data_IF_121071649507
#
_entry.id   IF_121071649507
#
_cell.length_a   1.000
_cell.length_b   1.000
_cell.length_c   1.000
_cell.angle_alpha   90.00
_cell.angle_beta   90.00
_cell.angle_gamma   90.00
#
_symmetry.space_group_name_H-M   'P 1'
#
loop_
_entity.id
_entity.type
_entity.pdbx_description
1 polymer ?
#
# COMPACT_ATOMS: atom_id res chain seq x y z
N UNK A 1 12.73 -9.38 -45.07
CA UNK A 1 13.87 -10.02 -44.29
C UNK A 1 14.88 -8.94 -44.13
N UNK A 2 15.81 -8.97 -42.98
CA UNK A 2 15.53 -9.02 -41.59
C UNK A 2 16.87 -7.94 -40.81
N UNK A 3 16.73 -7.93 -39.74
CA UNK A 3 18.27 -8.73 -39.04
C UNK A 3 18.28 -9.65 -37.81
N UNK A 4 19.57 -10.44 -37.83
CA UNK A 4 19.08 -11.62 -36.91
C UNK A 4 20.74 -11.17 -36.21
N UNK A 5 20.88 -11.19 -34.70
CA UNK A 5 22.15 -11.45 -33.88
C UNK A 5 22.94 -12.68 -34.19
N UNK A 6 23.98 -13.14 -34.05
CA UNK A 6 24.85 -12.70 -33.01
C UNK A 6 26.56 -12.34 -33.04
N UNK A 7 26.80 -12.35 -31.87
CA UNK A 7 28.10 -12.83 -31.26
C UNK A 7 29.37 -12.37 -31.98
N UNK A 8 30.45 -12.05 -30.61
CA UNK A 8 31.84 -12.15 -30.77
C UNK A 8 32.94 -10.61 -31.26
N UNK A 9 33.02 -10.33 -30.17
CA UNK A 9 33.89 -9.61 -29.55
C UNK A 9 33.93 -8.81 -28.58
N UNK A 10 34.77 -8.71 -27.34
CA UNK A 10 36.17 -8.91 -27.20
C UNK A 10 36.79 -9.38 -25.84
N UNK A 11 37.36 -10.32 -25.79
CA UNK A 11 38.22 -11.24 -24.56
C UNK A 11 39.01 -9.85 -24.57
N UNK A 12 39.12 -9.32 -23.39
CA UNK A 12 40.34 -8.56 -22.89
C UNK A 12 39.77 -8.15 -21.24
N UNK A 13 41.13 -7.84 -20.35
CA UNK A 13 40.59 -7.78 -18.96
C UNK A 13 40.58 -9.15 -18.10
N UNK A 14 41.30 -9.95 -18.19
CA UNK A 14 40.56 -10.98 -17.16
C UNK A 14 42.20 -11.58 -16.79
N UNK A 15 43.16 -10.43 -16.61
CA UNK A 15 44.74 -10.76 -16.55
C UNK A 15 45.15 -9.43 -15.61
N UNK A 16 44.22 -9.30 -14.48
CA UNK A 16 45.34 -8.15 -13.75
C UNK A 16 44.95 -8.31 -11.84
N UNK A 17 44.96 -9.30 -11.60
CA UNK A 17 43.77 -9.51 -10.12
C UNK A 17 44.94 -10.45 -9.21
N UNK A 18 46.15 -11.01 -9.61
CA UNK A 18 47.04 -11.98 -8.93
C UNK A 18 48.27 -11.26 -8.49
N UNK A 19 49.11 -10.17 -8.63
CA UNK A 19 50.81 -9.44 -8.25
C UNK A 19 50.59 -8.41 -7.53
N UNK A 20 49.49 -8.02 -6.57
CA UNK A 20 50.26 -7.09 -5.65
C UNK A 20 49.52 -7.62 -4.45
N UNK A 21 49.78 -8.31 -4.22
CA UNK A 21 49.52 -9.23 -2.51
C UNK A 21 50.07 -10.30 -2.24
N UNK A 22 51.50 -9.89 -2.09
CA UNK A 22 52.72 -10.48 -1.14
C UNK A 22 53.92 -9.71 -1.23
N UNK A 23 54.11 -8.67 -0.65
CA UNK A 23 55.39 -7.97 -0.18
C UNK A 23 55.41 -6.28 0.84
N UNK A 24 55.76 -6.77 2.12
CA UNK A 24 55.70 -5.70 3.09
C UNK A 24 54.75 -5.73 4.10
N UNK A 25 54.92 -6.45 4.93
CA UNK A 25 54.82 -6.37 6.13
C UNK A 25 55.89 -6.23 7.66
N UNK A 26 56.07 -5.97 8.44
CA UNK A 26 57.07 -5.75 9.27
C UNK A 26 57.94 -4.73 8.47
N UNK A 27 58.35 -3.19 9.36
CA UNK A 27 58.31 -2.65 10.66
C UNK A 27 58.35 -1.18 10.59
N UNK A 28 57.70 -0.48 11.50
CA UNK A 28 57.12 -0.67 12.75
C UNK A 28 57.00 0.42 13.13
N UNK A 29 56.05 0.71 14.48
CA UNK A 29 55.42 1.81 15.19
C UNK A 29 54.39 1.70 16.45
N UNK A 30 54.88 1.67 17.58
CA UNK A 30 53.48 1.80 18.45
C UNK A 30 53.37 3.24 18.68
N UNK A 31 51.82 3.11 18.68
CA UNK A 31 51.02 4.38 19.21
C UNK A 31 49.56 3.99 19.37
N UNK A 32 49.15 3.68 20.97
CA UNK A 32 47.99 3.28 21.02
C UNK A 32 47.13 4.59 21.19
N UNK A 33 46.45 4.94 20.36
CA UNK A 33 45.31 6.19 20.66
C UNK A 33 44.32 5.14 20.73
N UNK A 34 43.67 5.31 21.88
CA UNK A 34 42.29 5.06 22.26
C UNK A 34 41.15 5.61 22.18
N UNK A 35 40.59 6.20 20.68
CA UNK A 35 40.03 6.41 20.24
C UNK A 35 39.12 5.58 20.60
N UNK A 36 38.35 5.60 21.65
CA UNK A 36 36.96 4.79 21.82
C UNK A 36 35.97 5.26 20.78
N UNK A 37 35.47 4.00 19.98
CA UNK A 37 34.41 4.67 18.68
C UNK A 37 33.10 4.37 19.91
N UNK A 38 32.75 5.20 20.06
CA UNK A 38 31.29 5.32 21.09
C UNK A 38 30.73 5.11 19.22
N UNK A 39 30.25 3.49 19.60
CA UNK A 39 28.83 3.01 18.22
C UNK A 39 27.54 3.55 19.19
N UNK A 40 27.36 5.10 18.62
CA UNK A 40 26.29 5.55 18.41
C UNK A 40 25.21 4.70 17.65
N UNK A 41 24.45 4.11 18.26
CA UNK A 41 23.12 2.95 18.58
C UNK A 41 22.14 4.18 18.10
N UNK A 42 22.19 4.85 16.76
CA UNK A 42 20.98 5.47 16.33
C UNK A 42 20.07 4.31 16.42
N UNK A 43 19.11 4.81 17.24
CA UNK A 43 17.56 5.19 17.88
C UNK A 43 17.19 6.04 16.22
N UNK A 44 17.17 5.12 14.99
CA UNK A 44 16.17 5.74 14.17
C UNK A 44 14.80 5.63 14.65
N UNK A 45 14.20 6.76 15.67
CA UNK A 45 12.83 7.36 15.69
C UNK A 45 11.73 7.35 14.36
N UNK A 46 10.66 6.70 14.41
CA UNK A 46 9.68 6.35 13.33
C UNK A 46 9.91 8.39 13.03
N UNK A 47 9.39 8.15 11.26
CA UNK A 47 9.77 9.68 11.04
C UNK A 47 8.32 10.22 10.67
N UNK A 48 7.80 10.66 11.89
CA UNK A 48 7.19 11.97 12.76
C UNK A 48 7.05 13.09 11.55
N UNK A 49 5.88 13.77 11.00
CA UNK A 49 5.75 14.74 10.15
C UNK A 49 5.60 15.41 11.13
N UNK A 50 6.46 16.67 11.58
CA UNK A 50 5.88 17.79 12.47
C UNK A 50 5.40 18.97 11.65
N UNK A 51 4.92 19.32 10.12
CA UNK A 51 4.70 20.06 9.12
C UNK A 51 4.74 19.65 8.27
N UNK A 52 3.25 19.88 6.96
CA UNK A 52 3.02 19.68 5.91
C UNK A 52 3.47 21.05 5.02
N UNK A 53 3.93 21.03 3.95
CA UNK A 53 3.86 22.34 3.22
C UNK A 53 2.44 22.59 2.72
N UNK A 54 2.73 23.54 2.56
CA UNK A 54 1.04 24.33 2.05
C UNK A 54 -0.05 24.08 3.15
N UNK A 55 0.09 23.70 4.78
CA UNK A 55 -0.86 23.80 5.94
C UNK A 55 -0.19 24.64 6.78
N UNK A 56 -1.16 25.54 7.25
CA UNK A 56 -0.86 26.64 8.21
C UNK A 56 -0.65 26.06 9.10
N UNK A 57 0.18 25.81 10.38
CA UNK A 57 -0.36 25.24 11.82
C UNK A 57 1.12 24.03 12.02
N UNK A 58 0.44 23.80 13.52
CA UNK A 58 0.25 22.33 13.74
C UNK A 58 -0.14 21.15 13.12
N UNK A 59 -0.11 20.26 13.18
CA UNK A 59 -0.29 18.84 12.54
C UNK A 59 -1.68 18.44 14.13
N UNK A 60 -2.99 18.13 13.70
CA UNK A 60 -4.00 18.04 14.58
C UNK A 60 -4.10 17.06 15.87
N UNK A 61 -3.33 15.92 15.24
CA UNK A 61 -3.07 14.47 15.73
C UNK A 61 -1.15 13.77 14.76
N UNK A 62 -0.70 13.29 15.69
CA UNK A 62 0.73 12.74 14.76
C UNK A 62 0.36 11.94 13.28
N UNK A 63 1.01 12.34 12.59
CA UNK A 63 1.06 11.68 11.30
C UNK A 63 2.70 11.50 11.19
N UNK A 64 2.66 9.56 11.50
CA UNK A 64 3.96 8.78 10.26
C UNK A 64 3.85 9.03 8.77
N UNK A 65 4.93 8.47 8.12
CA UNK A 65 5.14 8.27 7.01
C UNK A 65 5.88 7.49 6.71
N UNK A 66 5.99 6.48 6.27
CA UNK A 66 7.16 5.79 4.94
C UNK A 66 6.67 4.46 5.13
N UNK A 67 7.70 3.53 5.25
CA UNK A 67 7.58 1.90 5.19
C UNK A 67 8.03 1.00 6.40
N UNK A 68 7.16 0.15 6.64
CA UNK A 68 7.90 -0.28 8.44
C UNK A 68 9.17 -0.93 8.32
N UNK A 69 9.46 -0.42 9.83
CA UNK A 69 10.97 -1.12 10.02
C UNK A 69 10.76 -2.14 11.33
N UNK A 70 11.25 -2.97 10.76
CA UNK A 70 11.92 -4.06 12.22
C UNK A 70 11.69 -3.16 13.70
N UNK A 71 11.21 -4.17 14.64
CA UNK A 71 11.59 -3.57 15.89
C UNK A 71 13.37 -4.89 16.36
N UNK A 72 13.64 -3.77 17.09
CA UNK A 72 15.15 -3.83 17.68
C UNK A 72 15.24 -5.21 18.18
N UNK A 73 16.43 -6.26 18.26
CA UNK A 73 17.94 -5.26 18.47
C UNK A 73 18.24 -6.11 16.36
N UNK A 74 18.87 -4.98 15.53
CA UNK A 74 19.12 -5.10 14.77
C UNK A 74 20.67 -5.56 14.43
N UNK A 75 21.25 -6.34 13.68
CA UNK A 75 22.39 -6.04 13.20
C UNK A 75 22.41 -5.45 11.97
N UNK A 76 23.86 -4.69 11.49
CA UNK A 76 23.98 -3.51 10.98
C UNK A 76 23.95 -3.25 9.41
N UNK A 77 23.65 -4.59 9.04
CA UNK A 77 23.20 -4.61 7.67
C UNK A 77 21.82 -5.15 7.66
N UNK A 78 20.81 -4.92 8.74
CA UNK A 78 19.61 -5.46 8.89
C UNK A 78 18.38 -4.07 9.20
N UNK A 79 19.68 -3.04 9.11
CA UNK A 79 18.98 -1.14 8.56
C UNK A 79 17.96 -1.51 7.87
N UNK A 80 17.08 -2.41 6.96
CA UNK A 80 16.27 -1.70 5.74
C UNK A 80 15.05 -2.17 6.26
N UNK A 81 14.13 -1.68 5.33
CA UNK A 81 12.77 -1.48 5.38
C UNK A 81 12.20 -2.77 5.66
N UNK A 82 11.23 -3.03 6.13
CA UNK A 82 10.20 -4.25 5.93
C UNK A 82 9.72 -4.71 4.52
N UNK A 83 10.37 -5.58 3.79
CA UNK A 83 9.58 -6.50 2.14
C UNK A 83 7.93 -6.61 2.91
N UNK A 84 7.63 -6.60 2.02
CA UNK A 84 6.09 -7.74 1.77
C UNK A 84 6.38 -8.61 0.59
N UNK A 85 7.73 -8.52 -0.05
CA UNK A 85 8.03 -9.39 -0.80
C UNK A 85 9.76 -9.69 -1.29
N UNK A 86 9.66 -10.63 -0.07
CA UNK A 86 11.59 -10.46 -0.32
C UNK A 86 12.25 -11.30 -1.45
N UNK A 87 11.71 -11.99 -2.42
CA UNK A 87 11.97 -12.48 -3.65
C UNK A 87 12.13 -11.21 -4.84
N UNK A 88 11.47 -10.48 -4.49
CA UNK A 88 11.11 -9.22 -5.50
C UNK A 88 11.59 -8.00 -5.09
N UNK A 89 11.79 -7.95 -3.26
CA UNK A 89 12.47 -6.80 -2.89
C UNK A 89 11.31 -5.59 -2.66
N UNK A 90 10.22 -6.11 -2.86
CA UNK A 90 9.07 -5.00 -2.78
C UNK A 90 8.58 -4.45 -1.42
N UNK A 91 8.26 -2.79 -0.90
CA UNK A 91 8.11 -2.51 -0.06
C UNK A 91 6.58 -1.60 -0.18
N UNK A 92 5.77 -1.72 0.52
CA UNK A 92 4.50 -0.71 0.67
C UNK A 92 4.53 0.23 1.46
N UNK A 93 4.28 1.75 0.90
CA UNK A 93 4.29 2.94 1.87
C UNK A 93 3.22 3.24 2.76
N UNK A 94 3.19 3.90 3.50
CA UNK A 94 1.60 4.15 4.58
C UNK A 94 1.79 5.78 4.93
N UNK A 95 0.73 5.82 5.15
CA UNK A 95 1.11 7.41 6.17
C UNK A 95 -0.29 6.76 7.10
N UNK A 96 0.59 6.89 8.20
CA UNK A 96 -0.57 6.50 9.51
C UNK A 96 -0.83 8.01 10.27
N UNK A 97 -2.04 8.19 10.61
CA UNK A 97 -2.78 9.45 11.37
C UNK A 97 -2.66 8.94 12.55
N UNK A 98 -2.97 9.21 13.70
CA UNK A 98 -3.38 9.04 15.01
C UNK A 98 -4.89 9.64 15.04
N UNK A 99 -5.74 8.96 16.09
CA UNK A 99 -6.90 9.70 16.16
C UNK A 99 -6.71 10.74 16.74
N UNK A 100 -7.27 12.11 16.62
CA UNK A 100 -8.16 13.12 17.48
C UNK A 100 -8.34 13.19 18.74
N UNK A 101 -9.01 12.09 19.27
CA UNK A 101 -9.76 11.64 20.09
C UNK A 101 -9.01 10.71 21.09
N UNK A 102 -9.05 9.69 21.45
CA UNK A 102 -7.79 8.84 22.53
C UNK A 102 -7.51 7.55 21.11
N UNK A 103 -6.13 8.25 20.65
CA UNK A 103 -5.46 6.97 20.43
C UNK A 103 -5.20 5.59 20.70
N UNK A 104 -5.20 5.25 22.06
CA UNK A 104 -4.45 4.34 22.98
C UNK A 104 -6.28 3.76 23.20
N UNK A 105 -7.58 4.20 22.47
CA UNK A 105 -8.48 3.31 22.40
C UNK A 105 -9.37 3.38 21.43
N UNK A 106 -9.23 4.67 20.63
CA UNK A 106 -9.68 4.39 19.38
C UNK A 106 -9.78 3.32 18.69
N UNK A 107 -10.58 2.78 17.47
CA UNK A 107 -10.31 1.77 16.65
C UNK A 107 -8.86 1.96 15.62
N UNK A 108 -8.00 1.21 15.07
CA UNK A 108 -7.34 1.43 14.12
C UNK A 108 -7.97 0.66 12.78
N UNK A 109 -7.82 2.05 11.38
CA UNK A 109 -8.72 1.75 10.29
C UNK A 109 -7.35 1.85 9.64
N UNK A 110 -7.42 0.54 8.78
CA UNK A 110 -6.88 0.44 7.26
C UNK A 110 -7.71 0.95 6.71
N UNK A 111 -7.27 1.87 5.38
CA UNK A 111 -8.10 2.07 4.41
C UNK A 111 -7.13 2.21 3.01
N UNK A 112 -7.99 1.63 2.13
CA UNK A 112 -7.78 1.34 0.96
C UNK A 112 -8.26 2.04 0.13
N UNK A 113 -7.74 2.95 -0.91
CA UNK A 113 -8.12 3.40 -1.92
C UNK A 113 -8.31 2.77 -3.56
N UNK A 114 -9.67 3.19 -4.06
CA UNK A 114 -9.66 2.60 -5.68
C UNK A 114 -9.12 2.24 -6.60
N UNK A 115 -9.23 1.62 -7.79
CA UNK A 115 -8.44 2.18 -8.95
C UNK A 115 -7.38 1.44 -9.08
N UNK A 116 -7.06 0.70 -10.22
CA UNK A 116 -5.80 0.35 -10.34
C UNK A 116 -4.55 1.07 -10.26
N UNK A 117 -4.06 0.70 -8.97
CA UNK A 117 -2.62 1.00 -8.89
C UNK A 117 -2.87 2.99 -8.05
N UNK A 118 -4.26 3.06 -8.06
CA UNK A 118 -4.66 4.47 -7.61
C UNK A 118 -3.78 4.82 -5.74
N UNK A 119 -2.88 6.03 -5.44
CA UNK A 119 -2.14 6.79 -4.64
C UNK A 119 -3.49 6.46 -3.48
N UNK A 120 -3.48 6.02 -1.82
CA UNK A 120 -4.35 6.52 -0.96
C UNK A 120 -4.15 7.65 -0.25
N UNK A 121 -3.13 8.68 -0.98
CA UNK A 121 -3.09 10.21 -0.75
C UNK A 121 -4.28 11.06 -1.08
N UNK A 122 -4.88 10.05 -2.44
CA UNK A 122 -6.09 10.63 -2.46
C UNK A 122 -7.52 10.29 -1.05
N UNK A 123 -7.63 9.61 -0.80
CA UNK A 123 -8.27 9.34 0.37
C UNK A 123 -8.32 9.75 1.52
N UNK A 124 -6.41 10.26 1.86
CA UNK A 124 -6.01 11.00 2.59
C UNK A 124 -6.92 12.34 2.52
N UNK A 125 -5.90 13.60 1.28
CA UNK A 125 -6.70 14.77 0.96
C UNK A 125 -7.82 15.40 0.23
N UNK A 126 -8.37 14.26 -0.05
CA UNK A 126 -10.58 14.08 -0.74
C UNK A 126 -11.19 13.89 0.27
N UNK A 127 -11.12 12.68 0.74
CA UNK A 127 -12.16 11.36 1.01
C UNK A 127 -12.37 11.98 2.89
N UNK A 128 -10.97 10.78 3.45
CA UNK A 128 -11.53 10.84 4.92
C UNK A 128 -10.51 11.04 5.80
N UNK A 129 -9.41 11.81 5.15
CA UNK A 129 -8.14 12.33 5.99
C UNK A 129 -7.99 13.48 6.35
N UNK A 130 -6.97 13.85 7.40
CA UNK A 130 -7.50 15.20 8.58
C UNK A 130 -6.80 16.57 7.67
N UNK A 131 -6.75 16.78 6.76
CA UNK A 131 -6.58 17.11 5.52
C UNK A 131 -7.18 17.34 3.98
N UNK A 132 -7.58 18.59 4.02
CA UNK A 132 -7.72 18.54 2.35
C UNK A 132 -7.12 19.59 1.44
N UNK A 133 -7.07 19.27 0.30
CA UNK A 133 -6.51 20.52 -0.91
C UNK A 133 -7.26 21.25 -1.05
N UNK A 134 -7.39 22.58 -0.71
CA UNK A 134 -7.79 23.74 -0.80
C UNK A 134 -8.25 24.00 -2.57
N UNK A 135 -9.28 24.23 -2.94
CA UNK A 135 -9.55 24.10 -4.85
C UNK A 135 -9.32 25.84 -5.01
N UNK A 136 -8.46 25.87 -5.49
CA UNK A 136 -7.97 27.51 -5.97
C UNK A 136 -7.09 26.86 -7.37
N UNK A 137 -7.19 28.30 -8.13
CA UNK A 137 -6.78 28.21 -9.77
C UNK A 137 -4.83 27.87 -9.47
N UNK A 138 -4.37 26.99 -9.78
CA UNK A 138 -2.86 26.58 -10.09
C UNK A 138 -2.09 27.60 -10.37
N UNK A 139 -1.55 28.55 -9.89
CA UNK A 139 -0.56 29.89 -10.76
C UNK A 139 0.19 29.23 -11.42
N UNK A 140 1.26 28.18 -11.22
CA UNK A 140 2.12 27.20 -11.85
C UNK A 140 3.52 27.72 -10.82
N UNK A 141 3.46 27.97 -9.24
CA UNK A 141 4.93 28.44 -8.80
C UNK A 141 4.61 28.47 -6.97
N UNK A 142 3.34 28.47 -6.86
CA UNK A 142 2.97 28.73 -5.00
C UNK A 142 2.71 26.42 -5.00
N UNK A 143 3.23 26.60 -3.39
CA UNK A 143 2.66 24.94 -3.58
C UNK A 143 1.60 25.41 -3.23
N UNK A 144 0.37 23.76 -3.75
CA UNK A 144 -0.74 23.70 -3.07
C UNK A 144 -1.18 24.11 -1.91
N UNK A 145 -2.12 25.03 -0.93
CA UNK A 145 -2.65 25.33 -0.26
C UNK A 145 -3.40 23.82 0.41
N UNK A 146 -3.34 23.61 2.03
CA UNK A 146 -4.20 22.58 2.66
C UNK A 146 -4.72 23.13 3.87
N UNK A 147 -5.97 22.86 4.30
CA UNK A 147 -6.81 22.94 5.09
C UNK A 147 -6.98 21.42 5.99
N UNK A 148 -7.35 22.11 7.29
CA UNK A 148 -8.31 20.73 8.08
C UNK A 148 -9.61 20.74 7.60
N UNK A 149 -9.58 19.11 7.54
CA UNK A 149 -11.33 18.44 7.29
C UNK A 149 -11.84 18.33 8.28
N UNK A 150 -12.58 19.28 8.67
CA UNK A 150 -13.94 19.68 10.09
C UNK A 150 -14.22 18.24 10.06
N UNK A 151 -14.33 17.20 9.26
CA UNK A 151 -15.27 16.31 8.89
C UNK A 151 -14.44 14.56 8.99
N UNK A 152 -13.11 14.64 9.08
CA UNK A 152 -12.01 13.72 9.16
C UNK A 152 -12.52 12.53 9.96
N UNK A 153 -12.12 11.28 9.31
CA UNK A 153 -12.97 10.17 10.08
C UNK A 153 -11.23 9.86 11.06
N UNK A 154 -10.37 11.00 11.29
CA UNK A 154 -9.49 10.71 12.24
C UNK A 154 -9.87 11.26 13.55
N UNK A 155 -11.14 12.12 13.69
CA UNK A 155 -11.77 12.76 14.65
C UNK A 155 -11.74 11.36 15.87
N UNK A 156 -12.11 10.25 15.63
CA UNK A 156 -12.84 8.93 16.22
C UNK A 156 -11.83 7.72 15.76
N UNK A 157 -10.76 7.72 15.24
CA UNK A 157 -9.92 6.40 14.67
C UNK A 157 -8.60 6.54 14.13
N UNK A 158 -7.62 6.38 15.05
CA UNK A 158 -6.41 6.25 14.01
C UNK A 158 -6.11 5.36 12.67
N UNK A 159 -6.24 6.36 11.55
CA UNK A 159 -6.40 5.49 10.08
C UNK A 159 -4.80 5.56 9.53
N UNK A 160 -4.55 3.93 9.17
CA UNK A 160 -3.89 3.69 8.34
C UNK A 160 -4.02 3.44 6.78
N UNK A 161 -3.66 4.60 5.94
CA UNK A 161 -3.68 4.68 4.53
C UNK A 161 -2.28 4.19 4.14
N UNK A 162 -2.75 2.48 3.49
CA UNK A 162 -1.82 2.42 2.80
C UNK A 162 -1.86 2.15 1.10
N UNK A 163 -0.15 2.43 0.27
CA UNK A 163 -0.49 2.59 -1.24
C UNK A 163 0.14 1.23 -1.54
N UNK A 164 -1.12 0.53 -2.06
CA UNK A 164 -1.68 -1.09 -2.34
C UNK A 164 -2.26 -0.93 -3.43
N UNK A 165 -1.79 -1.80 -4.15
CA UNK A 165 -0.80 -3.05 -4.82
C UNK A 165 0.33 -2.21 -4.96
N UNK A 166 1.68 -2.43 -4.76
CA UNK A 166 3.01 -2.61 -5.18
C UNK A 166 3.27 -1.65 -6.29
N UNK A 167 3.13 -0.32 -6.63
CA UNK A 167 3.56 0.69 -8.04
C UNK A 167 2.63 1.59 -7.64
N UNK A 168 1.34 1.70 -6.49
CA UNK A 168 0.69 2.28 -6.31
C UNK A 168 1.60 3.60 -5.40
N UNK A 169 0.97 4.88 -5.69
CA UNK A 169 1.96 6.19 -4.88
C UNK A 169 3.64 5.66 -5.09
N UNK A 170 3.94 5.82 -3.54
CA UNK A 170 5.28 5.47 -3.23
C UNK A 170 5.22 4.26 -3.00
N UNK A 171 4.73 3.11 -3.19
CA UNK A 171 5.14 1.66 -3.14
C UNK A 171 6.28 1.15 -4.10
N UNK A 172 6.85 0.45 -4.15
CA UNK A 172 7.66 0.07 -4.78
C UNK A 172 8.12 -1.30 -4.87
N UNK A 173 9.18 -2.07 -5.67
CA UNK A 173 9.69 -3.17 -6.16
C UNK A 173 11.23 -2.84 -6.70
N UNK A 174 11.94 -3.74 -5.91
CA UNK A 174 13.10 -3.59 -6.49
C UNK A 174 13.78 -3.96 -7.81
N UNK A 175 12.83 -5.58 -7.89
CA UNK A 175 12.90 -6.17 -9.35
C UNK A 175 11.50 -5.62 -10.22
N UNK A 176 11.92 -5.45 -11.72
CA UNK A 176 10.69 -5.52 -12.05
C UNK A 176 9.60 -6.19 -12.26
N UNK A 177 9.47 -7.24 -11.97
CA UNK A 177 9.01 -8.46 -11.75
C UNK A 177 8.30 -8.43 -10.75
N UNK A 178 8.30 -8.14 -9.55
CA UNK A 178 7.42 -8.07 -8.49
C UNK A 178 6.60 -6.65 -8.47
N UNK A 179 6.52 -5.79 -9.94
CA UNK A 179 5.55 -5.08 -10.40
C UNK A 179 4.02 -5.97 -10.57
N UNK A 180 4.17 -7.37 -11.26
CA UNK A 180 3.02 -8.31 -11.71
C UNK A 180 2.05 -9.62 -10.77
N UNK A 181 1.47 -7.77 -9.81
CA UNK A 181 0.28 -8.25 -8.52
C UNK A 181 -0.67 -8.25 -9.41
N UNK A 182 -1.62 -9.05 -9.12
CA UNK A 182 -3.19 -9.25 -8.93
C UNK A 182 -3.63 -9.44 -7.38
N UNK A 183 -5.35 -9.68 -7.02
CA UNK A 183 -6.05 -9.06 -6.44
C UNK A 183 -5.04 -9.97 -5.04
N UNK A 184 -5.01 -11.42 -5.32
CA UNK A 184 -4.55 -12.54 -3.90
C UNK A 184 -3.20 -12.25 -3.47
N UNK A 185 -2.58 -11.40 -4.98
CA UNK A 185 -0.65 -11.41 -3.82
C UNK A 185 -0.63 -9.78 -3.71
N UNK A 186 -0.98 -9.01 -3.54
CA UNK A 186 -1.74 -7.99 -3.47
C UNK A 186 -2.23 -7.57 -2.04
N UNK A 187 -3.40 -9.00 -1.72
CA UNK A 187 -3.77 -8.92 -0.38
C UNK A 187 -3.15 -9.48 0.44
N UNK A 188 -1.78 -10.81 -0.38
CA UNK A 188 -1.03 -11.48 0.45
C UNK A 188 0.25 -10.51 1.09
N UNK A 189 0.25 -9.83 0.17
CA UNK A 189 1.17 -8.15 0.43
C UNK A 189 1.07 -7.44 1.71
N UNK A 190 -0.92 -7.22 1.76
CA UNK A 190 -0.81 -6.58 2.81
C UNK A 190 -1.41 -7.15 4.17
N UNK A 191 -1.31 -8.35 4.13
CA UNK A 191 -1.70 -9.43 4.80
C UNK A 191 -0.12 -9.25 5.95
N UNK A 192 0.57 -9.36 4.80
CA UNK A 192 2.58 -9.37 5.41
C UNK A 192 2.34 -7.82 6.23
N UNK A 193 2.71 -7.01 5.59
CA UNK A 193 2.03 -5.78 5.77
C UNK A 193 2.29 -5.26 7.14
N UNK A 194 0.56 -5.74 7.41
CA UNK A 194 -0.28 -5.19 8.74
C UNK A 194 0.03 -6.14 9.83
N UNK A 195 0.37 -7.90 9.82
CA UNK A 195 1.26 -8.12 10.67
C UNK A 195 2.98 -7.67 10.81
N UNK A 196 3.61 -7.04 9.90
CA UNK A 196 4.57 -6.34 10.28
C UNK A 196 4.65 -5.09 10.90
N UNK A 197 3.56 -4.04 10.70
CA UNK A 197 3.01 -2.71 11.16
C UNK A 197 2.89 -3.09 12.61
N UNK A 198 1.78 -3.76 12.79
CA UNK A 198 1.61 -4.90 14.24
C UNK A 198 2.82 -5.09 15.21
N UNK A 199 4.08 -5.57 14.57
CA UNK A 199 4.63 -6.05 15.74
C UNK A 199 5.86 -4.54 15.61
N UNK A 200 5.80 -3.76 14.89
CA UNK A 200 6.66 -2.40 15.09
C UNK A 200 5.59 -1.88 15.74
N UNK A 201 4.37 -1.72 15.98
CA UNK A 201 3.71 -0.48 16.73
C UNK A 201 2.47 -1.18 18.22
N UNK A 202 3.56 -2.02 18.74
CA UNK A 202 2.45 -3.09 19.81
C UNK A 202 1.31 -2.40 20.52
N UNK A 203 1.86 -0.62 21.08
CA UNK A 203 0.44 -0.30 21.59
C UNK A 203 -0.29 -0.03 21.16
N UNK A 204 -0.68 -0.39 19.55
CA UNK A 204 -1.84 -0.58 19.25
C UNK A 204 -2.48 -1.42 18.65
N UNK A 205 -1.97 -3.04 19.51
CA UNK A 205 -2.87 -3.93 19.48
C UNK A 205 -4.13 -4.28 20.15
N UNK A 206 -4.04 -3.60 21.13
CA UNK A 206 -5.51 -3.37 22.50
C UNK A 206 -6.44 -2.71 21.27
N UNK A 207 -5.58 -1.66 20.31
CA UNK A 207 -7.31 -1.14 19.75
C UNK A 207 -8.26 -1.90 18.96
N UNK A 208 -9.47 -1.78 18.81
CA UNK A 208 -10.40 -2.45 17.81
C UNK A 208 -10.00 -2.25 16.11
N UNK A 209 -9.21 -3.15 15.72
CA UNK A 209 -9.07 -3.09 14.58
C UNK A 209 -10.20 -3.66 13.23
N UNK A 210 -10.31 -2.28 12.70
CA UNK A 210 -11.35 -2.49 11.35
C UNK A 210 -10.76 -2.22 9.77
N UNK A 211 -11.10 -3.09 8.68
CA UNK A 211 -10.71 -2.86 7.31
C UNK A 211 -12.00 -1.90 6.41
N UNK A 212 -11.33 -0.85 5.91
CA UNK A 212 -11.91 0.27 5.14
C UNK A 212 -11.03 0.00 3.47
N UNK A 213 -12.10 -0.25 2.77
CA UNK A 213 -11.86 0.75 1.29
C UNK A 213 -12.80 1.19 0.20
N UNK A 214 -12.68 1.59 -0.94
CA UNK A 214 -13.80 2.02 -1.83
C UNK A 214 -13.31 1.40 -3.15
N UNK A 215 -14.67 1.11 -4.05
CA UNK A 215 -14.26 1.22 -5.29
C UNK A 215 -13.46 -0.33 -5.43
N UNK A 216 -12.37 -0.53 -6.50
CA UNK A 216 -12.00 -1.87 -6.29
C UNK A 216 -10.99 -2.19 -5.40
N UNK A 217 -10.75 -1.66 -4.82
CA UNK A 217 -10.42 -2.31 -3.50
C UNK A 217 -10.61 -2.34 -2.16
N UNK A 218 -12.35 -1.92 -2.57
CA UNK A 218 -13.31 -2.52 -1.35
C UNK A 218 -13.63 -3.87 -1.82
N UNK A 219 -12.96 -4.55 -3.30
CA UNK A 219 -13.10 -6.16 -3.27
C UNK A 219 -12.54 -6.84 -2.94
N UNK A 220 -10.95 -6.38 -1.91
CA UNK A 220 -9.81 -6.79 -1.81
C UNK A 220 -10.41 -7.32 -0.01
N UNK A 221 -11.14 -6.47 1.00
CA UNK A 221 -11.00 -5.95 2.12
C UNK A 221 -11.85 -7.12 2.43
N UNK A 222 -12.91 -7.58 2.00
CA UNK A 222 -13.14 -9.26 2.73
C UNK A 222 -12.13 -10.05 2.50
N UNK A 223 -11.51 -10.48 1.76
CA UNK A 223 -10.77 -11.50 1.54
C UNK A 223 -9.13 -11.36 2.47
N UNK A 224 -9.15 -10.11 2.36
CA UNK A 224 -7.83 -10.05 3.52
C UNK A 224 -8.70 -9.59 5.24
N UNK A 225 -9.87 -9.43 5.31
CA UNK A 225 -10.60 -9.70 6.39
C UNK A 225 -10.93 -11.27 6.75
N UNK A 226 -10.85 -12.04 6.13
CA UNK A 226 -11.07 -13.59 5.94
C UNK A 226 -9.71 -14.58 6.42
N UNK A 227 -8.54 -13.55 5.82
CA UNK A 227 -7.59 -14.45 6.10
C UNK A 227 -6.93 -13.79 7.12
N UNK A 228 -7.08 -12.60 7.69
CA UNK A 228 -6.73 -12.39 9.34
C UNK A 228 -7.36 -13.01 10.29
N UNK A 229 -8.68 -13.50 9.74
CA UNK A 229 -9.54 -14.15 11.18
C UNK A 229 -9.17 -15.67 11.29
N UNK A 230 -8.88 -15.92 10.08
CA UNK A 230 -7.88 -17.56 9.60
C UNK A 230 -6.51 -17.44 10.53
N UNK A 231 -5.65 -16.91 10.88
CA UNK A 231 -4.73 -16.42 11.22
C UNK A 231 -5.09 -16.44 12.42
N UNK A 232 -6.03 -15.54 13.05
CA UNK A 232 -6.12 -15.21 14.59
C UNK A 232 -6.65 -16.84 14.57
N UNK A 233 -7.17 -17.71 14.23
CA UNK A 233 -7.90 -19.14 14.53
C UNK A 233 -6.49 -19.68 14.78
N UNK A 234 -5.83 -19.46 14.02
CA UNK A 234 -4.94 -20.59 13.73
C UNK A 234 -3.12 -20.05 14.95
N UNK A 235 -3.73 -19.02 15.71
CA UNK A 235 -2.85 -18.42 16.76
C UNK A 235 -1.81 -17.79 15.77
N UNK A 236 -1.68 -17.24 14.85
CA UNK A 236 -0.29 -16.30 14.14
C UNK A 236 -0.45 -15.29 15.00
N UNK A 237 0.82 -14.72 15.44
CA UNK A 237 1.21 -13.62 15.79
C UNK A 237 2.04 -12.45 15.57
N UNK A 238 1.64 -10.95 15.33
CA UNK A 238 0.63 -10.52 16.79
C UNK A 238 -0.67 -11.08 16.51
N UNK A 239 -1.46 -10.97 17.81
CA UNK A 239 -2.64 -11.30 17.34
C UNK A 239 -3.39 -9.82 17.51
N UNK A 240 -3.88 -9.63 15.71
CA UNK A 240 -4.50 -8.21 15.23
C UNK A 240 -6.04 -8.49 16.05
N UNK A 241 -6.13 -7.32 17.13
CA UNK A 241 -7.78 -7.35 17.09
C UNK A 241 -8.75 -6.95 16.19
N UNK A 242 -9.48 -7.88 15.51
CA UNK A 242 -10.25 -7.89 14.43
C UNK A 242 -11.97 -7.63 15.25
N UNK A 243 -11.97 -6.89 14.71
CA UNK A 243 -13.60 -6.56 14.44
C UNK A 243 -14.65 -6.17 13.34
N UNK A 244 -14.07 -6.07 12.09
CA UNK A 244 -14.92 -6.16 11.30
C UNK A 244 -14.01 -5.37 10.28
N UNK A 245 -15.01 -5.02 9.05
CA UNK A 245 -14.81 -4.39 7.79
C UNK A 245 -15.83 -3.27 7.44
N UNK A 246 -15.66 -2.31 6.42
CA UNK A 246 -16.38 -1.44 6.05
C UNK A 246 -15.96 -1.85 4.52
N UNK A 247 -16.97 -1.46 3.44
CA UNK A 247 -16.69 -1.42 2.25
C UNK A 247 -17.84 -0.26 1.27
N UNK A 248 -16.84 0.66 0.41
CA UNK A 248 -17.57 2.42 -0.07
C UNK A 248 -17.32 1.72 -1.09
N UNK A 249 -18.99 1.97 -2.05
CA UNK A 249 -19.03 1.52 -3.45
C UNK A 249 -18.39 0.29 -4.42
N UNK A 250 -18.40 -0.62 -3.57
CA UNK A 250 -17.64 -2.13 -3.58
C UNK A 250 -18.01 -2.73 -5.32
N UNK A 251 -16.66 -2.85 -5.92
CA UNK A 251 -17.16 -4.03 -6.93
C UNK A 251 -16.90 -4.94 -6.23
N UNK A 252 -18.04 -5.63 -6.56
CA UNK A 252 -18.58 -6.81 -5.97
C UNK A 252 -18.69 -8.09 -6.62
N UNK A 253 -19.32 -8.16 -7.87
CA UNK A 253 -19.20 -9.54 -8.77
C UNK A 253 -19.54 -8.82 -10.26
N UNK A 254 -18.79 -9.12 -11.31
CA UNK A 254 -18.96 -8.28 -12.50
C UNK A 254 -20.42 -8.50 -13.57
N UNK A 255 -21.15 -9.62 -12.69
CA UNK A 255 -22.85 -9.93 -13.26
C UNK A 255 -23.50 -9.35 -11.97
N UNK A 256 -23.41 -8.48 -11.30
CA UNK A 256 -24.44 -7.91 -10.59
C UNK A 256 -23.98 -6.54 -10.92
N UNK A 257 -22.73 -5.95 -10.83
CA UNK A 257 -22.39 -4.35 -10.64
C UNK A 257 -22.42 -3.99 -13.03
N UNK A 258 -21.93 -4.75 -13.61
CA UNK A 258 -21.68 -4.24 -15.23
C UNK A 258 -23.34 -4.61 -15.07
N UNK A 259 -24.51 -5.58 -15.06
CA UNK A 259 -25.39 -5.92 -15.42
C UNK A 259 -26.84 -4.70 -14.64
N UNK A 260 -26.27 -4.49 -13.98
CA UNK A 260 -26.77 -3.41 -13.35
C UNK A 260 -26.81 -1.87 -13.73
N UNK A 261 -25.71 -1.67 -14.71
CA UNK A 261 -25.21 -0.15 -15.12
C UNK A 261 -26.26 0.57 -15.89
N UNK A 262 -26.78 -0.55 -17.27
CA UNK A 262 -27.32 -0.11 -18.20
C UNK A 262 -29.00 0.50 -17.38
N UNK A 263 -29.62 -0.59 -16.19
CA UNK A 263 -30.81 0.17 -16.08
C UNK A 263 -30.63 1.22 -15.08
N UNK A 264 -29.67 1.58 -14.54
CA UNK A 264 -29.32 2.47 -13.26
C UNK A 264 -29.47 3.44 -14.09
N UNK A 265 -28.41 3.96 -15.46
CA UNK A 265 -28.39 5.54 -15.87
C UNK A 265 -29.68 5.31 -17.24
N UNK A 266 -30.44 4.64 -17.28
CA UNK A 266 -31.98 4.85 -17.87
C UNK A 266 -33.01 5.08 -17.07
N UNK A 267 -32.81 4.92 -15.80
CA UNK A 267 -33.24 5.07 -14.48
C UNK A 267 -33.25 6.37 -13.77
N UNK A 268 -31.90 6.89 -13.88
CA UNK A 268 -31.49 8.27 -13.59
C UNK A 268 -31.25 9.20 -14.83
N UNK A 269 -31.97 8.75 -16.06
CA UNK A 269 -31.78 9.57 -17.40
C UNK A 269 -30.36 10.10 -17.92
N UNK A 270 -29.43 9.48 -17.83
CA UNK A 270 -28.19 8.94 -18.53
C UNK A 270 -28.28 8.50 -19.57
N UNK A 271 -28.86 7.65 -19.90
CA UNK A 271 -29.29 7.47 -21.48
C UNK A 271 -30.41 7.02 -21.31
N UNK A 272 -31.03 7.91 -22.99
CA UNK A 272 -31.99 7.37 -23.74
C UNK A 272 -33.01 6.28 -23.73
N UNK A 273 -34.58 6.14 -23.56
CA UNK A 273 -35.31 5.20 -24.27
C UNK A 273 -34.34 4.30 -25.73
N UNK A 274 -33.92 5.12 -26.64
CA UNK A 274 -33.36 4.77 -27.98
C UNK A 274 -31.48 3.48 -27.85
N UNK A 275 -31.40 4.03 -26.39
CA UNK A 275 -29.92 3.53 -26.15
C UNK A 275 -30.18 2.36 -25.61
N UNK A 276 -31.28 2.24 -24.39
CA UNK A 276 -31.89 1.06 -22.99
C UNK A 276 -32.57 0.22 -23.99
N UNK A 277 -33.51 0.52 -24.66
CA UNK A 277 -34.46 -0.83 -25.42
C UNK A 277 -33.71 -1.80 -25.91
N UNK A 278 -32.48 -1.25 -27.01
CA UNK A 278 -31.80 -2.47 -27.68
C UNK A 278 -30.93 -3.13 -26.76
N UNK A 279 -30.49 -2.67 -25.93
CA UNK A 279 -29.67 -3.63 -24.70
C UNK A 279 -29.96 -4.13 -23.35
N UNK A 280 -31.57 -3.69 -23.18
CA UNK A 280 -32.44 -4.59 -22.64
C UNK A 280 -33.05 -5.88 -23.18
N UNK A 281 -32.92 -6.05 -24.66
CA UNK A 281 -33.37 -7.26 -25.42
C UNK A 281 -32.09 -7.96 -25.64
N UNK A 282 -30.70 -7.55 -25.70
CA UNK A 282 -29.43 -8.46 -25.71
C UNK A 282 -29.36 -8.69 -24.55
N UNK A 283 -29.12 -7.94 -23.32
CA UNK A 283 -29.32 -9.04 -21.88
C UNK A 283 -30.31 -10.22 -21.45
N UNK A 284 -31.83 -10.09 -22.07
CA UNK A 284 -32.09 -11.05 -22.44
C UNK A 284 -32.24 -12.12 -22.96
N UNK A 285 -31.65 -11.85 -24.07
CA UNK A 285 -30.85 -13.12 -24.94
C UNK A 285 -30.20 -13.50 -24.76
N UNK A 286 -29.18 -13.14 -23.88
CA UNK A 286 -27.51 -13.67 -23.15
C UNK A 286 -28.74 -14.65 -21.75
N UNK A 287 -29.22 -14.00 -21.09
CA UNK A 287 -29.84 -15.04 -19.86
C UNK A 287 -30.47 -16.68 -20.52
N UNK A 288 -31.13 -16.15 -21.65
CA UNK A 288 -31.87 -17.22 -22.32
C UNK A 288 -31.04 -18.71 -22.67
N UNK A 289 -29.94 -17.83 -23.32
CA UNK A 289 -28.79 -18.63 -23.85
C UNK A 289 -27.73 -19.63 -22.98
N UNK A 290 -27.81 -19.01 -21.68
CA UNK A 290 -26.99 -19.83 -20.43
C UNK A 290 -27.83 -20.39 -19.64
N UNK A 291 -29.61 -20.02 -19.66
CA UNK A 291 -30.36 -21.39 -19.31
C UNK A 291 -30.61 -22.36 -19.86
N UNK A 292 -30.21 -22.41 -21.64
CA UNK A 292 -30.26 -23.67 -22.32
C UNK A 292 -28.80 -24.15 -22.44
N UNK A 293 -28.04 -23.82 -22.14
CA UNK A 293 -26.54 -24.77 -21.65
C UNK A 293 -25.87 -24.07 -20.70
N UNK A 294 -26.08 -24.90 -19.50
CA UNK A 294 -25.40 -24.72 -18.40
C UNK A 294 -24.02 -24.77 -18.32
N UNK A 295 -23.48 -26.11 -19.03
CA UNK A 295 -22.10 -25.99 -18.93
C UNK A 295 -21.01 -25.70 -19.91
N UNK A 296 -21.46 -24.51 -20.53
CA UNK A 296 -20.11 -24.17 -20.97
C UNK A 296 -19.91 -22.75 -21.00
N UNK A 297 -18.41 -22.72 -19.64
CA UNK A 297 -17.99 -21.63 -20.02
C UNK A 297 -16.95 -20.85 -20.71
N UNK A 298 -16.72 -19.61 -21.19
CA UNK A 298 -15.79 -19.37 -21.86
C UNK A 298 -14.41 -19.92 -21.42
N UNK A 299 -13.32 -20.71 -22.16
CA UNK A 299 -11.97 -20.71 -21.40
C UNK A 299 -11.37 -18.77 -21.96
N UNK A 300 -10.89 -18.88 -20.73
CA UNK A 300 -9.86 -17.94 -20.68
C UNK A 300 -8.17 -18.56 -20.29
#
# INVERSE_FOLDING_TARGET
MPPRRPAAQCVRYMAAFWFIILLVTFFSGFAAATTGVTTSTSNQKPTYITSLPGLDGALPSLLETGYVRPSMPMTMDDCRYVTVDEENGAELFYYFVESEGDPGRDPVLLWLTGGHRCSVLSGLVFEIGPVELVREPYDGISLPRLRWNPNSWTKVASILFVDSPVGAGFSFSRDPNGYDVGDVSASLQLIEFLYKWFSAHEDYLANPFYLGGGSYAAKLVPFITQKISEGIEAGVRPIINLKGYTVGNPLTGDSIDFDSRVPYCHGVGVISDQLYKPHKVAARKKRARKTDHPGLSPSS
#
